data_IF_802403807576
#
_entry.id   IF_802403807576
#
_cell.length_a   1.000
_cell.length_b   1.000
_cell.length_c   1.000
_cell.angle_alpha   90.00
_cell.angle_beta   90.00
_cell.angle_gamma   90.00
#
_symmetry.space_group_name_H-M   'P 1'
#
loop_
_entity.id
_entity.type
_entity.pdbx_description
1 polymer ?
#
# COMPACT_ATOMS: atom_id res chain seq x y z
N UNK A 1 -19.66 -4.32 23.61
CA UNK A 1 -18.99 -4.88 22.29
C UNK A 1 -19.71 -4.69 21.05
N UNK A 2 -21.09 -4.98 20.70
CA UNK A 2 -21.89 -3.95 19.52
C UNK A 2 -22.06 -2.93 19.18
N UNK A 3 -21.78 -2.06 20.00
CA UNK A 3 -21.72 -0.90 19.88
C UNK A 3 -20.34 0.38 19.25
N UNK A 4 -19.18 -0.57 19.40
CA UNK A 4 -18.02 -0.16 18.94
C UNK A 4 -17.46 -0.33 17.37
N UNK A 5 -17.91 -1.69 16.88
CA UNK A 5 -18.40 -1.98 15.35
C UNK A 5 -19.52 -1.18 14.50
N UNK A 6 -20.31 -0.68 15.23
CA UNK A 6 -21.12 0.48 14.81
C UNK A 6 -20.55 1.44 14.65
N UNK A 7 -20.53 2.44 15.29
CA UNK A 7 -19.65 3.24 15.42
C UNK A 7 -18.55 3.44 14.56
N UNK A 8 -17.58 2.55 14.37
CA UNK A 8 -16.68 2.96 13.21
C UNK A 8 -16.85 2.34 12.03
N UNK A 9 -17.93 1.95 11.59
CA UNK A 9 -18.82 1.80 10.56
C UNK A 9 -19.22 2.95 9.93
N UNK A 10 -19.72 3.74 11.12
CA UNK A 10 -21.03 5.12 10.71
C UNK A 10 -19.62 5.95 10.62
N UNK A 11 -18.42 6.24 11.05
CA UNK A 11 -17.39 7.18 11.06
C UNK A 11 -16.67 7.18 10.13
N UNK A 12 -16.28 5.58 9.13
CA UNK A 12 -15.48 5.16 8.09
C UNK A 12 -16.88 5.28 6.94
N UNK A 13 -18.02 5.90 7.07
CA UNK A 13 -19.14 6.21 6.04
C UNK A 13 -19.70 7.47 5.93
N UNK A 14 -18.85 8.63 7.11
CA UNK A 14 -18.71 9.92 7.10
C UNK A 14 -17.41 10.84 6.91
N UNK A 15 -16.30 9.52 6.83
CA UNK A 15 -15.14 10.14 5.98
C UNK A 15 -15.02 9.20 4.80
N UNK A 16 -15.48 9.96 3.61
CA UNK A 16 -15.15 10.18 1.99
C UNK A 16 -13.99 10.22 1.45
N UNK A 17 -13.48 11.15 2.24
CA UNK A 17 -12.19 12.20 1.55
C UNK A 17 -12.24 12.94 3.24
N UNK A 18 -10.19 13.05 3.18
CA UNK A 18 -9.65 13.89 3.91
C UNK A 18 -8.72 15.13 3.62
N UNK A 19 -8.54 14.93 2.25
CA UNK A 19 -7.87 15.66 1.23
C UNK A 19 -8.98 15.81 0.15
N UNK A 20 -8.92 17.33 -0.49
CA UNK A 20 -9.55 18.08 -1.71
C UNK A 20 -8.62 16.89 -2.89
N UNK A 21 -9.54 16.53 -3.94
CA UNK A 21 -8.93 15.81 -4.93
C UNK A 21 -7.80 17.19 -5.71
N UNK A 22 -6.88 16.56 -6.32
CA UNK A 22 -5.87 17.01 -6.78
C UNK A 22 -6.32 17.94 -8.24
N UNK A 23 -5.97 19.15 -8.21
CA UNK A 23 -6.59 20.09 -9.23
C UNK A 23 -6.31 19.45 -10.73
N UNK A 24 -7.26 19.52 -11.79
CA UNK A 24 -7.05 19.34 -12.72
C UNK A 24 -6.26 20.77 -13.45
N UNK A 25 -5.00 20.28 -13.50
CA UNK A 25 -3.62 21.58 -14.05
C UNK A 25 -2.96 20.91 -15.15
N UNK A 26 -2.45 21.77 -15.91
CA UNK A 26 -1.29 21.85 -16.72
C UNK A 26 0.17 21.31 -15.76
N UNK A 27 0.45 21.87 -14.43
CA UNK A 27 1.05 21.44 -13.49
C UNK A 27 1.50 20.20 -13.51
N UNK A 28 2.58 19.17 -14.79
CA UNK A 28 2.99 18.09 -14.56
C UNK A 28 3.59 17.27 -13.16
N UNK A 29 3.58 18.38 -12.05
CA UNK A 29 3.65 17.59 -11.02
C UNK A 29 2.47 18.21 -9.94
N UNK A 30 1.61 18.50 -10.06
CA UNK A 30 0.48 18.94 -9.57
C UNK A 30 0.33 17.48 -8.25
N UNK A 31 -0.06 17.88 -7.22
CA UNK A 31 -0.31 16.74 -6.02
C UNK A 31 1.08 15.81 -6.29
N UNK A 32 2.28 16.30 -6.09
CA UNK A 32 3.66 15.88 -5.90
C UNK A 32 3.91 16.49 -5.29
N UNK A 33 5.05 16.37 -4.32
CA UNK A 33 5.91 16.62 -3.54
C UNK A 33 7.54 16.36 -3.95
N UNK A 34 8.06 17.66 -3.82
CA UNK A 34 9.95 17.69 -3.87
C UNK A 34 10.30 16.85 -2.98
N UNK A 35 10.96 15.93 -3.48
CA UNK A 35 11.98 15.15 -2.21
C UNK A 35 13.46 15.58 -2.55
N UNK A 36 14.13 16.41 -1.42
CA UNK A 36 15.50 16.37 -1.71
C UNK A 36 16.39 15.76 -2.13
N UNK A 37 17.35 15.27 -2.59
CA UNK A 37 18.26 13.70 -2.50
C UNK A 37 19.39 14.85 -1.60
N UNK A 38 20.04 13.35 -1.40
CA UNK A 38 20.28 13.12 -0.11
C UNK A 38 21.08 11.54 0.08
N UNK A 39 22.01 11.72 1.17
CA UNK A 39 23.04 10.58 1.72
C UNK A 39 22.57 9.73 2.78
N UNK A 40 21.90 8.53 2.74
CA UNK A 40 21.53 8.22 4.51
C UNK A 40 21.82 6.67 4.56
N UNK A 41 21.57 6.16 6.02
CA UNK A 41 22.08 4.85 6.08
C UNK A 41 20.76 3.93 6.16
N UNK A 42 20.43 3.50 4.69
CA UNK A 42 19.25 2.83 4.21
C UNK A 42 19.09 1.39 5.25
N UNK A 43 17.64 0.94 5.79
CA UNK A 43 17.59 -0.28 6.47
C UNK A 43 17.62 -0.02 8.06
N UNK A 44 17.10 -1.07 8.65
CA UNK A 44 16.85 -1.33 10.27
C UNK A 44 17.41 -2.42 10.54
N UNK A 45 17.27 -2.86 12.03
CA UNK A 45 18.18 -3.72 12.44
C UNK A 45 17.21 -4.70 13.20
N UNK A 46 15.86 -4.42 12.98
CA UNK A 46 15.07 -5.45 13.96
C UNK A 46 14.53 -6.96 13.10
N UNK A 47 14.31 -6.90 11.91
CA UNK A 47 14.26 -7.97 10.99
C UNK A 47 15.59 -8.02 10.44
N UNK A 48 15.53 -9.57 9.75
CA UNK A 48 17.02 -9.85 9.60
C UNK A 48 16.86 -9.26 7.97
N UNK A 49 16.19 -9.19 7.50
CA UNK A 49 15.73 -9.07 5.70
C UNK A 49 15.72 -7.39 5.95
N UNK A 50 16.08 -6.39 7.14
CA UNK A 50 15.93 -5.23 6.84
C UNK A 50 17.70 -5.10 6.76
N UNK A 51 18.93 -5.70 6.64
CA UNK A 51 20.19 -6.16 7.16
C UNK A 51 20.59 -5.98 5.41
N UNK A 52 21.93 -5.77 5.64
CA UNK A 52 22.74 -4.88 6.27
C UNK A 52 22.13 -3.49 6.36
N UNK A 53 22.62 -2.66 7.52
CA UNK A 53 22.50 -1.25 7.10
C UNK A 53 23.56 -0.74 6.18
N UNK A 54 23.16 0.01 5.21
CA UNK A 54 23.99 0.29 3.83
C UNK A 54 24.09 1.90 3.60
N UNK A 55 24.89 2.64 3.71
CA UNK A 55 25.26 3.90 3.26
C UNK A 55 24.57 4.25 1.54
N UNK A 56 23.44 4.98 0.89
CA UNK A 56 23.01 5.43 -0.08
C UNK A 56 22.48 6.60 -0.24
N UNK A 57 23.21 7.26 -1.53
CA UNK A 57 22.90 8.43 -1.68
C UNK A 57 21.68 8.32 -3.08
N UNK A 58 20.94 9.44 -2.69
CA UNK A 58 19.35 9.42 -3.89
C UNK A 58 19.60 10.72 -4.41
N UNK A 59 19.16 11.00 -5.65
CA UNK A 59 18.95 12.24 -6.19
C UNK A 59 17.84 12.56 -6.21
N UNK A 60 17.31 14.37 -6.35
CA UNK A 60 16.15 14.55 -6.00
C UNK A 60 15.02 14.08 -6.54
N UNK A 61 13.50 13.73 -6.42
CA UNK A 61 12.86 13.56 -7.35
C UNK A 61 11.66 14.14 -6.51
N UNK A 62 10.21 14.40 -7.56
CA UNK A 62 9.04 14.35 -7.46
C UNK A 62 8.00 12.84 -6.80
N UNK A 63 7.13 13.40 -5.72
CA UNK A 63 6.66 12.04 -5.21
C UNK A 63 4.99 12.89 -5.23
N UNK A 64 4.76 11.37 -5.40
CA UNK A 64 3.07 11.62 -5.37
C UNK A 64 2.74 11.51 -3.90
N UNK A 65 2.66 12.74 -3.40
CA UNK A 65 1.65 13.19 -1.88
C UNK A 65 0.86 12.24 -1.07
N UNK A 66 0.06 10.84 -1.93
CA UNK A 66 -0.52 10.41 -1.23
C UNK A 66 0.18 8.77 -2.00
N UNK A 67 -0.93 7.74 -1.68
CA UNK A 67 -1.29 6.18 -2.34
C UNK A 67 -1.90 7.20 -4.15
N UNK A 68 -1.84 6.33 -4.76
CA UNK A 68 -2.92 6.38 -6.34
C UNK A 68 -4.00 6.02 -5.76
N UNK A 69 -5.38 7.01 -5.92
CA UNK A 69 -6.46 6.49 -5.20
C UNK A 69 -7.35 6.40 -6.52
N UNK A 70 -8.55 5.69 -5.56
CA UNK A 70 -9.62 5.07 -7.00
C UNK A 70 -9.99 5.64 -8.34
N UNK A 71 -10.17 7.16 -7.62
CA UNK A 71 -10.92 7.64 -9.30
C UNK A 71 -9.51 8.20 -9.74
N UNK A 72 -8.29 8.37 -10.01
CA UNK A 72 -7.39 8.46 -10.37
C UNK A 72 -6.81 7.00 -11.27
N UNK A 73 -6.80 5.54 -10.02
CA UNK A 73 -6.70 4.68 -11.46
C UNK A 73 -7.57 4.43 -11.90
N UNK A 74 -9.05 5.00 -11.83
CA UNK A 74 -10.24 4.66 -12.82
C UNK A 74 -10.50 5.37 -14.25
N UNK A 75 -9.14 6.40 -13.75
CA UNK A 75 -9.36 7.39 -15.64
C UNK A 75 -8.32 7.14 -15.95
N UNK A 76 -7.60 6.11 -15.24
CA UNK A 76 -6.43 5.51 -16.76
C UNK A 76 -6.93 4.61 -16.94
N UNK A 77 -8.22 3.34 -16.38
CA UNK A 77 -8.79 2.39 -16.69
C UNK A 77 -9.39 2.89 -17.57
N UNK A 78 -10.15 4.27 -17.84
CA UNK A 78 -10.96 4.44 -18.93
C UNK A 78 -10.89 5.08 -19.93
N UNK A 79 -9.13 5.91 -19.83
CA UNK A 79 -8.50 6.23 -20.85
C UNK A 79 -7.79 5.11 -21.42
N UNK A 80 -7.21 3.78 -21.57
CA UNK A 80 -6.65 3.19 -21.99
C UNK A 80 -7.49 1.62 -22.01
N UNK A 81 -8.63 1.16 -21.37
CA UNK A 81 -9.34 -0.05 -21.75
C UNK A 81 -8.38 -0.71 -20.71
N UNK A 82 -7.65 -0.66 -20.28
CA UNK A 82 -6.84 -1.62 -19.45
C UNK A 82 -7.36 -2.41 -18.29
N UNK A 83 -6.98 -3.82 -18.48
CA UNK A 83 -7.93 -5.04 -17.79
C UNK A 83 -6.62 -5.53 -16.85
N UNK A 84 -6.30 -5.23 -15.53
CA UNK A 84 -5.85 -5.68 -14.22
C UNK A 84 -5.52 -7.09 -14.51
N UNK A 85 -3.96 -7.50 -13.75
CA UNK A 85 -4.02 -8.63 -13.42
C UNK A 85 -5.04 -9.43 -12.88
N UNK A 86 -5.49 -8.77 -11.51
CA UNK A 86 -6.48 -9.62 -10.86
C UNK A 86 -8.10 -9.60 -11.54
N UNK A 87 -8.34 -9.16 -13.00
CA UNK A 87 -9.26 -9.40 -13.69
C UNK A 87 -9.00 -10.59 -14.60
N UNK A 88 -7.75 -11.26 -15.31
CA UNK A 88 -7.73 -12.11 -15.81
C UNK A 88 -7.34 -13.31 -15.23
N UNK A 89 -7.71 -14.22 -16.23
CA UNK A 89 -6.90 -16.00 -15.73
C UNK A 89 -5.44 -15.87 -15.47
N UNK A 90 -5.53 -16.60 -14.18
CA UNK A 90 -4.00 -17.26 -13.87
C UNK A 90 -3.31 -18.15 -14.92
N UNK A 91 -1.96 -17.07 -14.97
CA UNK A 91 -1.10 -18.50 -16.03
C UNK A 91 -0.70 -19.54 -15.70
N UNK A 92 -0.88 -20.57 -15.59
CA UNK A 92 -1.12 -21.80 -15.39
C UNK A 92 0.13 -22.47 -15.75
N UNK A 93 0.90 -21.93 -16.49
CA UNK A 93 2.40 -22.23 -16.86
C UNK A 93 3.27 -22.24 -15.83
N UNK A 94 2.71 -20.85 -15.07
CA UNK A 94 3.73 -20.40 -14.23
C UNK A 94 3.68 -20.57 -12.94
N UNK A 95 2.26 -21.04 -12.96
CA UNK A 95 1.44 -21.44 -11.18
C UNK A 95 1.08 -23.21 -11.43
N UNK A 96 2.05 -23.95 -11.66
CA UNK A 96 1.40 -25.19 -12.07
C UNK A 96 0.92 -26.44 -10.61
N UNK A 97 -0.03 -26.83 -10.39
CA UNK A 97 -0.91 -27.08 -9.81
C UNK A 97 -1.85 -26.53 -8.65
N UNK A 98 -2.48 -25.07 -9.01
CA UNK A 98 -2.99 -24.74 -8.67
C UNK A 98 -4.68 -24.76 -8.47
N UNK A 99 -5.42 -24.74 -7.01
CA UNK A 99 -7.04 -24.86 -7.16
C UNK A 99 -7.29 -24.60 -7.93
N UNK A 100 -8.79 -25.02 -8.81
CA UNK A 100 -9.43 -24.74 -9.45
C UNK A 100 -9.95 -23.06 -9.68
N UNK A 101 -10.58 -23.12 -8.06
CA UNK A 101 -10.54 -21.61 -7.69
C UNK A 101 -10.29 -20.91 -7.90
N UNK A 102 -8.53 -20.85 -7.93
CA UNK A 102 -7.73 -20.14 -8.10
C UNK A 102 -7.23 -19.65 -9.12
N UNK A 103 -7.44 -20.35 -10.26
CA UNK A 103 -7.16 -20.29 -11.84
C UNK A 103 -8.15 -19.48 -12.18
N UNK A 104 -9.01 -19.20 -11.65
CA UNK A 104 -10.03 -17.71 -12.05
C UNK A 104 -9.56 -16.22 -11.97
N UNK A 105 -10.05 -15.33 -12.54
CA UNK A 105 -9.49 -13.85 -11.87
C UNK A 105 -9.98 -13.70 -10.58
N UNK A 106 -9.09 -13.08 -9.80
CA UNK A 106 -9.54 -12.97 -8.61
C UNK A 106 -8.45 -12.29 -7.44
N UNK A 107 -8.06 -12.29 -6.39
CA UNK A 107 -7.20 -11.34 -5.77
C UNK A 107 -7.34 -12.18 -4.17
N UNK A 108 -6.07 -11.63 -3.58
CA UNK A 108 -6.31 -12.09 -1.96
C UNK A 108 -6.71 -11.49 -1.20
N UNK A 109 -7.77 -11.85 -0.50
CA UNK A 109 -8.44 -10.53 0.02
C UNK A 109 -8.09 -11.23 1.62
N UNK A 110 -7.72 -10.17 2.43
CA UNK A 110 -7.79 -10.20 4.12
C UNK A 110 -9.52 -9.95 4.72
N UNK A 111 -10.02 -11.37 5.05
CA UNK A 111 -10.76 -11.68 6.16
C UNK A 111 -10.54 -11.78 7.24
N UNK A 112 -11.62 -10.68 8.08
CA UNK A 112 -11.56 -10.76 9.68
C UNK A 112 -12.30 -12.10 10.36
N UNK A 113 -10.91 -12.98 10.72
CA UNK A 113 -11.71 -13.89 11.21
C UNK A 113 -12.45 -13.70 12.45
N UNK A 114 -13.58 -15.07 13.23
CA UNK A 114 -14.04 -14.91 14.64
C UNK A 114 -12.50 -15.18 15.44
N UNK A 115 -12.03 -16.52 15.48
CA UNK A 115 -11.11 -16.90 16.25
C UNK A 115 -9.78 -16.96 15.44
N UNK A 116 -9.04 -17.42 15.70
CA UNK A 116 -7.71 -18.39 15.36
C UNK A 116 -6.66 -19.20 16.19
N UNK A 117 -6.28 -19.96 15.72
CA UNK A 117 -5.03 -21.26 16.16
C UNK A 117 -3.81 -20.61 16.17
N UNK A 118 -3.68 -19.22 16.19
CA UNK A 118 -2.41 -18.48 16.57
C UNK A 118 -2.11 -17.86 14.93
N UNK A 119 -0.96 -16.82 15.09
CA UNK A 119 -0.61 -16.55 13.87
C UNK A 119 0.21 -17.23 12.89
N UNK A 120 0.85 -18.43 12.71
CA UNK A 120 1.26 -18.99 12.30
C UNK A 120 0.93 -19.41 10.80
N UNK A 121 -0.14 -19.82 11.14
CA UNK A 121 -0.80 -19.87 9.29
C UNK A 121 -2.20 -18.94 8.82
N UNK A 122 -1.33 -17.95 7.78
CA UNK A 122 -1.94 -16.71 7.36
C UNK A 122 -3.33 -17.10 6.71
N UNK A 123 -3.62 -18.81 5.94
CA UNK A 123 -5.02 -19.28 5.12
C UNK A 123 -6.21 -18.60 6.58
N UNK A 124 -5.83 -18.68 7.90
CA UNK A 124 -7.26 -18.12 8.31
C UNK A 124 -7.67 -16.93 8.45
N UNK A 125 -7.11 -16.19 7.93
CA UNK A 125 -7.68 -14.56 7.61
C UNK A 125 -6.96 -14.17 5.78
N UNK A 126 -6.39 -15.18 4.99
CA UNK A 126 -5.94 -14.68 3.88
C UNK A 126 -6.98 -15.93 2.58
N UNK A 127 -7.72 -15.16 1.87
CA UNK A 127 -8.09 -16.08 1.26
C UNK A 127 -8.22 -15.73 -0.12
N UNK A 128 -7.79 -16.36 -1.65
CA UNK A 128 -8.21 -15.84 -2.78
C UNK A 128 -9.18 -15.95 -3.01
N UNK A 129 -10.38 -14.92 -3.32
CA UNK A 129 -11.50 -14.86 -3.71
C UNK A 129 -11.49 -14.36 -5.31
N UNK A 130 -12.52 -15.16 -6.39
CA UNK A 130 -12.66 -15.86 -7.49
C UNK A 130 -13.76 -14.14 -7.66
N UNK A 131 -13.04 -13.27 -8.76
CA UNK A 131 -13.57 -11.80 -8.89
C UNK A 131 -13.05 -10.56 -8.27
N UNK A 132 -12.43 -11.08 -7.32
CA UNK A 132 -11.93 -9.70 -6.53
C UNK A 132 -11.11 -9.04 -7.55
N UNK A 133 -11.13 -7.86 -7.61
CA UNK A 133 -10.28 -6.93 -8.06
C UNK A 133 -10.31 -5.90 -7.67
N UNK A 134 -9.64 -4.40 -8.27
CA UNK A 134 -10.11 -2.33 -7.54
C UNK A 134 -11.53 -2.29 -7.34
N UNK A 135 -12.64 -2.92 -8.58
CA UNK A 135 -13.95 -2.49 -8.47
C UNK A 135 -14.47 -3.10 -7.54
N UNK A 136 -14.37 -4.04 -7.37
CA UNK A 136 -14.73 -5.43 -6.33
C UNK A 136 -13.72 -5.82 -5.55
N UNK A 137 -13.15 -4.78 -3.86
CA UNK A 137 -11.90 -5.22 -3.07
C UNK A 137 -12.29 -6.77 -2.55
N UNK A 138 -13.67 -7.09 -2.10
CA UNK A 138 -13.84 -7.57 -1.71
C UNK A 138 -14.82 -9.20 -2.30
N UNK A 139 -13.89 -9.20 -3.70
CA UNK A 139 -15.25 -9.72 -4.14
C UNK A 139 -16.67 -9.42 -4.84
N UNK A 140 -17.19 -10.20 -5.60
CA UNK A 140 -18.23 -10.21 -5.64
C UNK A 140 -19.37 -9.45 -4.85
N UNK A 141 -20.21 -9.02 -5.09
CA UNK A 141 -20.69 -7.50 -4.40
C UNK A 141 -20.36 -6.69 -3.65
N UNK A 142 -19.02 -6.74 -3.28
CA UNK A 142 -18.80 -5.46 -2.88
C UNK A 142 -18.06 -4.27 -4.42
N UNK A 143 -18.17 -2.99 -3.84
CA UNK A 143 -17.89 -1.78 -4.71
C UNK A 143 -16.85 -0.82 -4.17
N UNK A 144 -16.68 0.13 -4.99
CA UNK A 144 -15.58 0.93 -4.71
C UNK A 144 -16.53 2.55 -4.51
N UNK A 145 -17.93 2.25 -4.88
CA UNK A 145 -18.92 3.76 -5.08
C UNK A 145 -18.52 3.97 -3.63
N UNK A 146 -18.39 5.55 -3.73
CA UNK A 146 -18.07 6.37 -2.88
C UNK A 146 -16.81 6.41 -2.30
N UNK A 147 -16.00 5.78 -2.64
CA UNK A 147 -14.96 5.67 -1.75
C UNK A 147 -13.40 6.00 -3.24
N UNK A 148 -14.00 7.24 -4.03
CA UNK A 148 -12.90 7.98 -5.02
C UNK A 148 -11.72 8.19 -4.54
N UNK A 149 -12.00 8.77 -3.24
CA UNK A 149 -10.53 8.82 -2.41
C UNK A 149 -9.81 8.00 -1.54
N UNK A 150 -10.07 6.76 -1.68
CA UNK A 150 -9.33 6.00 -1.34
C UNK A 150 -8.53 5.04 -1.63
N UNK A 151 -7.22 4.94 -1.11
CA UNK A 151 -6.03 4.39 -2.25
C UNK A 151 -6.98 3.23 -2.72
N UNK A 152 -6.35 2.94 -4.59
CA UNK A 152 -6.26 1.70 -5.09
C UNK A 152 -5.67 0.04 -4.28
N UNK A 153 -6.81 -1.38 -4.09
CA UNK A 153 -6.03 -1.67 -4.19
C UNK A 153 -6.25 -3.03 -5.18
N UNK A 154 -6.26 -4.53 -4.43
CA UNK A 154 -5.95 -5.34 -5.32
C UNK A 154 -5.02 -5.19 -6.84
N UNK A 155 -4.05 -4.42 -6.53
CA UNK A 155 -3.02 -3.74 -7.69
C UNK A 155 -2.06 -5.20 -7.84
N UNK A 156 -1.81 -5.60 -8.85
CA UNK A 156 -0.38 -6.98 -8.95
C UNK A 156 0.48 -5.34 -9.36
N UNK A 157 2.08 -5.85 -9.47
CA UNK A 157 2.87 -5.07 -9.88
C UNK A 157 2.90 -4.29 -11.42
N UNK A 158 2.63 -5.41 -12.14
CA UNK A 158 2.26 -5.02 -13.39
C UNK A 158 1.39 -4.04 -13.79
N UNK A 159 0.03 -3.76 -12.88
CA UNK A 159 -0.62 -3.20 -13.33
C UNK A 159 -0.34 -1.74 -12.58
N UNK A 160 0.28 -1.56 -11.48
CA UNK A 160 1.08 -0.47 -11.03
C UNK A 160 2.06 0.48 -11.55
N UNK A 161 3.07 -0.48 -12.60
CA UNK A 161 3.56 -0.26 -13.65
C UNK A 161 2.90 0.63 -14.85
N UNK A 162 2.03 -0.16 -14.92
CA UNK A 162 1.22 0.28 -16.39
C UNK A 162 0.88 1.59 -16.21
N UNK A 163 -0.13 2.18 -14.70
CA UNK A 163 -0.23 3.29 -14.24
C UNK A 163 0.75 4.21 -14.29
N UNK A 164 1.83 4.06 -14.32
CA UNK A 164 2.90 4.96 -13.89
C UNK A 164 3.43 4.72 -15.07
N UNK A 165 3.79 4.45 -15.54
CA UNK A 165 3.97 4.44 -17.38
C UNK A 165 2.89 5.69 -18.07
N UNK A 166 1.62 4.82 -18.33
CA UNK A 166 0.40 6.15 -18.50
C UNK A 166 0.76 7.52 -18.58
N UNK A 167 0.74 7.87 -16.90
CA UNK A 167 1.41 9.13 -16.36
C UNK A 167 2.61 9.54 -16.91
N UNK A 168 3.50 8.94 -17.52
CA UNK A 168 4.83 9.15 -17.69
C UNK A 168 5.79 9.75 -16.53
N UNK A 169 5.48 8.69 -15.63
CA UNK A 169 5.64 8.43 -14.32
C UNK A 169 6.85 7.02 -14.18
N UNK A 170 7.06 6.88 -13.39
CA UNK A 170 7.85 5.41 -12.69
C UNK A 170 7.23 5.25 -11.02
N UNK A 171 7.47 3.70 -10.40
CA UNK A 171 7.27 3.14 -8.95
C UNK A 171 8.82 4.13 -8.28
N UNK A 172 8.74 4.02 -7.55
CA UNK A 172 9.67 4.67 -6.69
C UNK A 172 10.50 3.10 -6.36
N UNK A 173 12.00 3.49 -6.30
CA UNK A 173 12.83 2.39 -5.97
C UNK A 173 12.69 2.17 -4.37
N UNK A 174 13.57 1.46 -4.04
CA UNK A 174 13.04 0.74 -2.39
C UNK A 174 13.70 2.44 -1.59
N UNK A 175 15.42 2.62 -1.87
CA UNK A 175 15.75 4.02 -1.34
C UNK A 175 15.20 4.98 -1.62
N UNK A 176 14.49 5.32 -2.48
CA UNK A 176 13.52 6.72 -2.88
C UNK A 176 12.66 6.34 -1.91
N UNK A 177 11.96 5.18 -2.13
CA UNK A 177 10.66 5.19 -1.22
C UNK A 177 11.39 5.49 0.72
N UNK A 178 12.36 4.92 1.02
CA UNK A 178 12.53 5.09 2.17
C UNK A 178 13.49 6.18 2.68
N UNK A 179 13.93 6.63 1.47
CA UNK A 179 14.31 8.22 2.18
C UNK A 179 13.03 9.45 2.23
N UNK A 180 12.04 9.18 1.22
CA UNK A 180 11.02 9.98 1.21
C UNK A 180 9.94 10.11 2.44
N UNK A 181 9.56 8.51 3.05
CA UNK A 181 9.46 7.60 4.22
C UNK A 181 10.25 8.24 5.56
N UNK A 182 11.78 9.13 5.61
CA UNK A 182 12.21 9.54 6.81
C UNK A 182 12.14 11.25 6.63
N UNK A 183 10.98 11.66 5.64
CA UNK A 183 11.17 12.95 5.25
C UNK A 183 12.78 13.53 4.78
N UNK A 184 13.55 12.42 4.13
CA UNK A 184 14.48 13.03 3.95
C UNK A 184 15.65 13.97 4.87
N UNK A 185 15.62 13.13 5.57
CA UNK A 185 16.14 13.49 7.13
C UNK A 185 17.13 12.08 7.25
N UNK A 186 18.14 12.08 7.25
CA UNK A 186 19.46 11.37 7.26
C UNK A 186 19.23 10.92 8.86
N UNK A 187 19.14 11.25 9.65
CA UNK A 187 18.77 11.24 11.27
C UNK A 187 17.85 11.17 11.94
N UNK A 188 16.56 10.92 10.69
CA UNK A 188 15.44 10.49 11.68
C UNK A 188 15.28 8.90 11.78
N UNK A 189 14.62 9.38 13.05
CA UNK A 189 15.25 7.99 14.36
C UNK A 189 13.96 6.80 13.76
N UNK A 190 14.71 6.24 13.96
CA UNK A 190 13.26 4.80 13.95
C UNK A 190 12.70 4.23 15.32
N UNK A 191 11.74 4.56 14.97
CA UNK A 191 10.59 4.16 16.15
C UNK A 191 9.69 2.88 16.01
N UNK A 192 10.33 2.15 17.03
CA UNK A 192 9.51 0.61 16.93
C UNK A 192 7.92 0.83 18.11
N UNK A 193 7.33 1.88 18.03
CA UNK A 193 6.47 2.47 18.78
C UNK A 193 5.10 1.85 17.34
N UNK A 194 4.34 1.68 18.13
CA UNK A 194 2.88 2.12 17.12
C UNK A 194 2.66 3.61 16.94
N UNK A 195 2.88 4.17 15.42
CA UNK A 195 2.35 5.57 15.21
C UNK A 195 0.44 5.86 15.39
N UNK A 196 1.03 6.39 16.77
CA UNK A 196 -0.55 7.44 16.58
C UNK A 196 -1.10 8.14 15.35
N UNK A 197 -0.46 8.55 14.59
CA UNK A 197 -0.92 9.17 13.41
C UNK A 197 -0.85 8.59 11.66
N UNK A 198 -0.82 7.46 11.75
CA UNK A 198 -1.13 6.38 11.15
C UNK A 198 -2.47 5.45 10.75
N UNK A 199 -2.96 4.99 9.67
CA UNK A 199 -3.63 3.95 9.71
C UNK A 199 -2.96 2.92 9.80
N UNK A 200 -3.14 2.11 11.04
CA UNK A 200 -2.57 0.48 11.69
C UNK A 200 -3.42 0.11 12.16
N UNK A 201 -3.42 -1.46 12.46
CA UNK A 201 -4.23 -2.22 13.58
C UNK A 201 -4.09 -1.80 14.64
N UNK A 202 -5.09 -1.48 15.50
CA UNK A 202 -5.84 -1.88 17.09
C UNK A 202 -6.09 -2.54 17.96
N UNK A 203 -5.55 -3.27 18.72
CA UNK A 203 -6.31 -4.51 19.51
C UNK A 203 -5.00 -5.69 18.90
N UNK A 204 -5.98 -6.66 19.06
CA UNK A 204 -5.67 -7.96 18.64
C UNK A 204 -5.61 -8.81 17.46
N UNK A 205 -5.08 -8.49 16.54
CA UNK A 205 -4.47 -9.41 15.37
C UNK A 205 -4.62 -10.66 15.27
N UNK A 206 -5.60 -11.11 14.41
CA UNK A 206 -6.13 -10.56 13.23
C UNK A 206 -8.17 -10.26 13.53
N UNK A 207 -8.22 -10.56 15.25
CA UNK A 207 -9.51 -10.83 15.31
C UNK A 207 -10.71 -9.83 15.89
N UNK A 208 -9.25 -8.26 16.61
CA UNK A 208 -10.25 -7.44 17.14
C UNK A 208 -9.63 -6.17 16.72
N UNK A 209 -10.11 -5.37 16.00
CA UNK A 209 -9.79 -4.08 15.50
C UNK A 209 -10.69 -3.26 16.13
N UNK A 210 -9.98 -2.27 17.20
CA UNK A 210 -10.74 -1.20 18.11
C UNK A 210 -10.79 0.17 17.32
N UNK A 211 -10.31 0.52 16.33
CA UNK A 211 -10.80 1.56 15.58
C UNK A 211 -10.15 2.79 16.41
N UNK A 212 -9.13 2.47 17.28
CA UNK A 212 -8.96 4.00 17.85
C UNK A 212 -7.83 4.82 17.18
N UNK A 213 -7.35 4.80 15.80
CA UNK A 213 -7.51 5.66 14.83
C UNK A 213 -8.35 6.34 13.97
N UNK A 214 -10.07 5.53 13.88
CA UNK A 214 -11.20 6.11 13.46
C UNK A 214 -11.29 4.87 12.60
N UNK A 215 -10.66 3.66 11.84
CA UNK A 215 -10.75 3.11 10.81
C UNK A 215 -10.64 1.88 10.80
N UNK A 216 -11.58 1.08 11.09
CA UNK A 216 -11.66 -0.44 10.59
C UNK A 216 -10.86 -1.21 9.91
N UNK A 217 -10.87 -0.67 8.61
CA UNK A 217 -10.23 -0.70 7.55
C UNK A 217 -9.17 -0.11 6.83
N UNK A 218 -9.35 0.23 5.50
CA UNK A 218 -8.64 1.34 4.82
C UNK A 218 -8.74 2.56 5.09
N UNK A 219 -8.17 3.52 5.24
CA UNK A 219 -8.45 4.80 5.26
C UNK A 219 -8.38 5.62 4.18
N UNK A 220 -9.23 6.68 3.90
CA UNK A 220 -9.27 7.80 2.68
C UNK A 220 -7.84 8.28 2.81
N UNK A 221 -6.93 8.66 1.46
CA UNK A 221 -5.94 9.30 1.30
C UNK A 221 -5.98 10.57 2.58
N UNK A 222 -4.44 10.68 2.92
CA UNK A 222 -4.56 11.91 3.64
C UNK A 222 -5.46 12.02 5.07
N UNK A 223 -5.97 11.09 5.55
CA UNK A 223 -6.46 11.59 7.31
C UNK A 223 -5.67 11.44 7.97
N UNK A 224 -4.30 11.02 7.77
CA UNK A 224 -3.23 11.32 8.86
C UNK A 224 -2.58 12.00 8.78
N UNK A 225 -1.93 12.60 9.81
CA UNK A 225 -1.02 13.99 9.11
C UNK A 225 0.18 13.65 8.26
N UNK A 226 1.22 13.98 7.83
CA UNK A 226 1.66 14.29 6.69
C UNK A 226 3.06 14.41 7.29
N UNK A 227 4.36 13.65 6.78
CA UNK A 227 5.57 13.84 7.51
C UNK A 227 6.49 15.22 7.11
N UNK A 228 7.41 15.53 7.58
CA UNK A 228 7.77 17.10 7.47
C UNK A 228 7.97 17.89 6.58
N UNK A 229 8.21 16.82 5.47
CA UNK A 229 7.86 17.41 3.81
C UNK A 229 6.90 17.39 3.03
N UNK A 230 5.45 16.96 3.78
CA UNK A 230 4.29 16.80 2.97
C UNK A 230 3.92 15.82 2.84
N UNK A 231 4.54 14.54 2.54
CA UNK A 231 3.88 13.01 2.08
C UNK A 231 3.20 12.28 3.24
N UNK A 232 2.01 11.80 3.03
CA UNK A 232 0.72 11.44 3.64
C UNK A 232 0.88 10.21 3.71
N UNK A 233 0.49 9.30 4.81
CA UNK A 233 0.37 7.65 4.76
C UNK A 233 1.53 7.00 4.35
N UNK A 234 2.93 7.75 4.29
CA UNK A 234 4.33 6.63 4.13
C UNK A 234 4.78 5.74 5.47
N UNK A 235 3.60 5.49 5.98
CA UNK A 235 3.49 4.49 7.40
C UNK A 235 1.32 3.68 7.45
N UNK A 236 1.82 3.08 7.54
CA UNK A 236 0.39 2.33 7.61
C UNK A 236 -0.42 2.42 6.37
N UNK A 237 -2.08 2.67 6.52
CA UNK A 237 -2.66 2.53 5.52
C UNK A 237 -2.68 1.46 4.18
N UNK A 238 -1.57 1.38 3.10
CA UNK A 238 -1.13 0.06 1.87
C UNK A 238 0.33 -0.37 2.37
N UNK A 239 0.23 -1.32 2.35
CA UNK A 239 1.70 -1.59 2.08
C UNK A 239 1.84 -1.08 0.27
N UNK A 240 3.54 -0.45 -0.14
CA UNK A 240 3.03 0.51 -1.15
C UNK A 240 4.27 -0.46 -2.53
N UNK A 241 4.40 -0.57 -3.68
CA UNK A 241 4.97 -1.21 -4.58
C UNK A 241 5.93 -0.44 -4.84
N UNK A 242 7.58 -0.87 -4.81
CA UNK A 242 8.49 -0.05 -5.18
C UNK A 242 9.06 -0.93 -6.59
N UNK A 243 10.09 -0.67 -7.31
CA UNK A 243 10.63 -0.93 -8.72
C UNK A 243 11.50 -2.21 -8.66
N UNK A 244 11.85 -2.37 -6.90
CA UNK A 244 13.11 -3.25 -6.90
C UNK A 244 12.94 -4.54 -6.86
N UNK A 245 13.54 -5.38 -7.14
CA UNK A 245 13.24 -7.06 -7.27
C UNK A 245 13.40 -7.22 -5.46
N UNK A 246 12.91 -8.43 -5.50
CA UNK A 246 13.67 -8.51 -3.85
C UNK A 246 14.67 -9.81 -4.31
N UNK A 247 15.82 -9.59 -3.82
CA UNK A 247 16.73 -10.63 -4.09
C UNK A 247 16.80 -12.20 -3.53
N UNK A 248 16.20 -12.26 -2.41
CA UNK A 248 16.18 -13.54 -1.69
C UNK A 248 14.75 -14.25 -2.30
N UNK A 249 13.59 -13.52 -2.79
CA UNK A 249 12.63 -14.26 -3.43
C UNK A 249 12.65 -14.16 -5.11
N UNK A 250 12.62 -14.74 -6.04
CA UNK A 250 12.34 -14.53 -7.11
C UNK A 250 11.03 -14.59 -7.53
N UNK A 251 10.72 -13.77 -8.53
CA UNK A 251 9.64 -13.34 -8.85
C UNK A 251 9.11 -11.98 -8.02
N UNK A 252 9.74 -11.42 -6.74
CA UNK A 252 8.68 -11.27 -5.85
C UNK A 252 9.36 -9.55 -6.27
N UNK A 253 8.50 -8.39 -5.51
CA UNK A 253 9.08 -6.94 -5.72
C UNK A 253 9.32 -6.93 -4.56
N UNK A 254 9.91 -5.80 -3.72
CA UNK A 254 9.82 -5.33 -2.16
C UNK A 254 9.21 -4.05 -2.50
N UNK A 255 8.32 -4.29 -1.24
CA UNK A 255 7.24 -3.67 -0.85
C UNK A 255 7.33 -2.91 0.72
N UNK A 256 6.90 -1.47 0.67
CA UNK A 256 7.27 -0.68 1.85
C UNK A 256 6.12 -0.36 2.53
N UNK A 257 6.26 0.36 3.86
CA UNK A 257 5.46 1.36 4.82
C UNK A 257 4.32 0.37 5.66
N UNK A 258 4.01 -1.26 5.69
CA UNK A 258 3.20 -1.71 6.05
C UNK A 258 1.69 -1.36 5.94
N UNK A 259 0.82 -1.72 6.15
CA UNK A 259 -0.72 -1.61 5.87
C UNK A 259 -1.06 -1.19 7.37
N UNK A 260 -2.38 -0.15 7.16
CA UNK A 260 -3.86 -1.04 8.16
C UNK A 260 -3.65 -2.46 8.95
N UNK A 261 -3.41 -3.26 8.32
CA UNK A 261 -3.10 -4.54 9.01
C UNK A 261 -1.79 -5.07 9.82
N UNK A 262 -0.65 -3.72 10.21
CA UNK A 262 0.26 -3.76 10.87
C UNK A 262 0.13 -3.51 12.63
N UNK A 263 0.48 -4.98 13.25
CA UNK A 263 0.21 -4.07 14.52
C UNK A 263 1.63 -5.03 15.54
N UNK A 264 1.72 -3.75 16.62
CA UNK A 264 2.44 -4.40 17.13
C UNK A 264 2.63 -6.06 17.88
N UNK A 265 1.71 -6.54 17.88
CA UNK A 265 1.97 -8.05 18.22
C UNK A 265 2.21 -8.92 17.17
N UNK A 266 2.18 -8.66 15.94
CA UNK A 266 1.90 -8.86 14.16
C UNK A 266 3.04 -9.08 13.37
N UNK A 267 2.87 -7.70 13.17
CA UNK A 267 3.66 -7.05 12.06
C UNK A 267 4.19 -5.28 12.58
N UNK A 268 5.32 -5.41 13.12
CA UNK A 268 6.03 -4.10 13.14
C UNK A 268 7.05 -3.38 11.89
N UNK A 269 6.15 -3.69 10.53
CA UNK A 269 6.88 -2.80 9.43
C UNK A 269 6.29 -2.02 9.05
N UNK A 270 5.48 -1.17 9.80
CA UNK A 270 5.07 0.02 9.61
C UNK A 270 6.51 1.05 9.58
N UNK A 271 7.50 0.73 9.57
CA UNK A 271 9.10 1.49 10.02
C UNK A 271 9.27 2.19 8.61
N UNK A 272 10.09 2.86 8.42
CA UNK A 272 10.75 3.37 6.89
C UNK A 272 11.72 1.88 6.39
N UNK A 273 12.19 1.66 7.34
CA UNK A 273 13.37 0.93 6.96
C UNK A 273 12.98 -0.74 6.78
N UNK A 274 11.68 -0.98 7.28
CA UNK A 274 10.94 -2.23 6.82
C UNK A 274 10.91 -2.34 5.38
N UNK A 275 10.71 -3.66 5.05
CA UNK A 275 10.48 -4.58 3.91
C UNK A 275 10.17 -5.37 3.99
N UNK A 276 9.22 -5.91 3.01
CA UNK A 276 8.79 -7.33 2.88
C UNK A 276 8.96 -7.95 1.14
N UNK A 277 9.06 -9.06 0.71
CA UNK A 277 9.14 -9.31 -0.24
C UNK A 277 7.37 -9.82 -0.60
N UNK A 278 7.06 -9.86 -2.41
CA UNK A 278 5.64 -9.69 -2.50
C UNK A 278 5.54 -10.04 -3.98
N UNK A 279 4.79 -11.42 -4.38
CA UNK A 279 4.80 -11.65 -5.55
C UNK A 279 4.13 -10.68 -6.52
N UNK A 280 4.76 -10.65 -7.66
CA UNK A 280 4.58 -9.93 -8.41
C UNK A 280 3.36 -9.60 -9.10
N UNK A 281 2.71 -10.55 -9.51
CA UNK A 281 1.79 -11.47 -10.36
C UNK A 281 0.44 -11.57 -9.58
N UNK A 282 0.89 -10.98 -7.92
CA UNK A 282 -0.32 -11.95 -6.97
C UNK A 282 -0.87 -10.42 -6.73
N UNK A 283 -2.21 -10.16 -7.29
CA UNK A 283 -2.81 -8.71 -6.42
C UNK A 283 -3.60 -9.29 -4.83
N UNK A 284 -3.56 -7.88 -4.10
CA UNK A 284 -4.17 -8.13 -2.60
C UNK A 284 -4.64 -7.12 -2.12
N UNK A 285 -5.67 -6.79 -1.15
CA UNK A 285 -6.15 -6.02 -0.50
C UNK A 285 -5.46 -5.13 0.28
N UNK A 286 -4.53 -4.87 0.76
CA UNK A 286 -3.80 -4.38 1.59
C UNK A 286 -2.15 -3.65 0.56
N UNK A 287 -2.59 -3.92 -0.20
CA UNK A 287 -1.18 -3.08 -1.42
C UNK A 287 -1.66 -2.68 -2.20
N UNK A 288 -1.31 -1.30 -2.09
CA UNK A 288 -1.49 -0.24 -3.34
C UNK A 288 -0.14 0.40 -3.88
N UNK A 289 0.31 1.51 -4.26
CA UNK A 289 0.99 2.08 -4.85
C UNK A 289 1.42 3.66 -4.80
N UNK A 290 2.22 4.20 -5.05
CA UNK A 290 2.67 5.66 -5.53
C UNK A 290 3.65 5.93 -6.46
N UNK A 291 3.55 7.12 -7.31
CA UNK A 291 4.39 7.10 -8.42
C UNK A 291 5.72 8.53 -8.17
N UNK A 292 6.79 8.36 -9.02
CA UNK A 292 7.62 9.36 -8.67
C UNK A 292 7.79 10.17 -10.38
N UNK A 293 8.26 11.42 -10.45
CA UNK A 293 8.83 11.61 -11.53
C UNK A 293 10.93 12.08 -11.35
N UNK A 294 11.14 11.62 -11.75
CA UNK A 294 12.96 12.08 -11.60
C UNK A 294 13.17 13.45 -12.39
N UNK A 295 13.89 14.41 -11.47
CA UNK A 295 14.39 15.39 -11.91
C UNK A 295 14.74 16.31 -11.27
N UNK A 296 15.20 17.43 -11.80
CA UNK A 296 15.45 18.80 -11.09
C UNK A 296 14.21 19.57 -10.46
N UNK A 297 14.31 20.19 -9.70
CA UNK A 297 13.64 21.43 -9.21
C UNK A 297 13.72 22.40 -10.05
N UNK A 298 12.67 23.00 -10.26
CA UNK A 298 12.37 23.66 -11.72
C UNK A 298 13.10 25.25 -11.32
#
# INVERSE_FOLDING_TARGET
MRGGKEAARLAEVERSSCLPPVADTDDPHAGMVWVPGGTFLMGDTYYPEEKPLREVTVEGFWMDRTEVTNAEFAAFVEATGYVTVAERPVDTTTHPGLPDYMKKPGAVVFVMPNDVSGTGDISQWWQYVPGANWRHPGGPGTSIENREQFPVTAIAYEDAQAYAAWKGRALPGEAQWEWAARAADPDAPASRAQPQEANTWQGIFPIINEADDGFVGIAPVGCFKPNAIGLYDMIGNLWEWTADAYEDAPGSRVIKGGSWLCAPSYCLRYRPGARQPQEADLATTHLGFRTIVSGSVP
#
